data_IF_125007507502
#
_entry.id   IF_125007507502
#
_cell.length_a   1.000
_cell.length_b   1.000
_cell.length_c   1.000
_cell.angle_alpha   90.00
_cell.angle_beta   90.00
_cell.angle_gamma   90.00
#
_symmetry.space_group_name_H-M   'P 1'
#
loop_
_entity.id
_entity.type
_entity.pdbx_description
1 polymer ?
#
# COMPACT_ATOMS: atom_id res chain seq x y z
N UNK A 1 1.76 -7.44 -46.26
CA UNK A 1 0.96 -6.64 -45.28
C UNK A 1 0.52 -7.43 -43.78
N UNK A 2 0.78 -7.55 -42.93
CA UNK A 2 1.07 -8.12 -42.11
C UNK A 2 2.10 -8.77 -41.16
N UNK A 3 2.21 -7.55 -40.41
CA UNK A 3 3.20 -7.76 -38.67
C UNK A 3 3.61 -6.33 -38.57
N UNK A 4 3.29 -5.37 -39.45
CA UNK A 4 3.83 -3.75 -38.44
C UNK A 4 3.15 -3.69 -37.29
N UNK A 5 1.47 -3.61 -37.17
CA UNK A 5 0.07 -3.72 -36.43
C UNK A 5 0.94 -4.45 -35.28
N UNK A 6 1.82 -5.38 -34.95
CA UNK A 6 1.62 -6.34 -33.59
C UNK A 6 2.67 -5.23 -32.63
N UNK A 7 3.65 -5.00 -32.80
CA UNK A 7 5.13 -4.09 -32.11
C UNK A 7 4.08 -2.81 -31.68
N UNK A 8 3.10 -2.11 -32.58
CA UNK A 8 2.68 -0.51 -32.41
C UNK A 8 1.72 -1.14 -30.96
N UNK A 9 0.74 -2.35 -31.45
CA UNK A 9 -0.19 -2.67 -30.47
C UNK A 9 0.54 -3.18 -29.02
N UNK A 10 1.75 -3.80 -29.07
CA UNK A 10 2.15 -3.55 -27.44
C UNK A 10 3.32 -2.92 -27.21
N UNK A 11 2.98 -1.73 -27.96
CA UNK A 11 3.52 -0.63 -26.99
C UNK A 11 2.39 0.66 -26.63
N UNK A 12 1.10 0.01 -26.91
CA UNK A 12 -0.16 1.12 -26.37
C UNK A 12 -0.33 0.30 -25.10
N UNK A 13 -0.36 -0.89 -25.01
CA UNK A 13 -0.82 -1.48 -24.24
C UNK A 13 0.48 -1.27 -22.53
N UNK A 14 1.47 -0.72 -23.20
CA UNK A 14 2.35 -0.79 -22.35
C UNK A 14 1.90 0.70 -21.97
N UNK A 15 2.04 1.85 -22.71
CA UNK A 15 1.53 2.78 -21.98
C UNK A 15 0.62 3.08 -21.42
N UNK A 16 -0.16 1.86 -21.65
CA UNK A 16 -1.71 2.06 -20.97
C UNK A 16 -1.49 1.87 -19.50
N UNK A 17 -0.47 0.71 -19.65
CA UNK A 17 0.07 0.06 -18.16
C UNK A 17 0.77 0.79 -17.40
N UNK A 18 1.73 2.00 -17.70
CA UNK A 18 2.56 3.06 -17.21
C UNK A 18 2.12 4.01 -17.26
N UNK A 19 0.88 4.37 -17.48
CA UNK A 19 -0.18 5.69 -17.11
C UNK A 19 -1.35 5.04 -16.35
N UNK A 20 -1.24 3.88 -16.23
CA UNK A 20 -2.87 3.51 -15.26
C UNK A 20 -2.90 4.00 -13.94
N UNK A 21 -3.40 4.77 -13.55
CA UNK A 21 -3.80 5.64 -12.32
C UNK A 21 -4.60 4.74 -11.00
N UNK A 22 -5.09 3.60 -11.20
CA UNK A 22 -5.98 2.96 -10.34
C UNK A 22 -5.20 1.21 -10.28
N UNK A 23 -5.03 0.83 -9.20
CA UNK A 23 -4.84 -0.96 -8.89
C UNK A 23 -5.50 -1.77 -10.06
N UNK A 24 -6.99 -1.30 -10.44
CA UNK A 24 -7.58 -2.73 -11.11
C UNK A 24 -7.32 -1.79 -12.64
N UNK A 25 -7.12 -0.51 -13.33
CA UNK A 25 -6.45 -0.65 -14.28
C UNK A 25 -5.33 -1.09 -14.37
N UNK A 26 -4.26 -0.93 -13.45
CA UNK A 26 -2.88 -1.41 -13.79
C UNK A 26 -3.17 -2.63 -14.11
N UNK A 27 -3.83 -3.68 -13.52
CA UNK A 27 -3.86 -5.42 -13.25
C UNK A 27 -4.41 -5.29 -14.43
N UNK A 28 -5.61 -4.77 -15.02
CA UNK A 28 -6.27 -4.82 -16.36
C UNK A 28 -5.45 -4.67 -17.36
N UNK A 29 -4.41 -3.92 -17.87
CA UNK A 29 -3.87 -3.27 -18.41
C UNK A 29 -2.57 -4.27 -18.78
N UNK A 30 -1.62 -4.75 -17.65
CA UNK A 30 -1.20 -5.58 -17.59
C UNK A 30 -1.49 -7.19 -17.81
N UNK A 31 -2.70 -7.47 -17.53
CA UNK A 31 -2.69 -8.92 -18.07
C UNK A 31 -3.16 -8.49 -20.18
N UNK A 32 -3.91 -7.78 -20.15
CA UNK A 32 -4.40 -7.52 -21.31
C UNK A 32 -2.82 -7.31 -22.41
N UNK A 33 -1.74 -6.67 -21.74
CA UNK A 33 -0.64 -6.49 -22.47
C UNK A 33 0.27 -8.24 -22.69
N UNK A 34 0.30 -9.01 -21.78
CA UNK A 34 0.24 -10.33 -21.42
C UNK A 34 -0.24 -11.60 -22.51
N UNK A 35 -1.18 -10.89 -22.55
CA UNK A 35 -2.22 -11.71 -23.29
C UNK A 35 -2.25 -11.43 -24.79
N UNK A 36 -1.59 -10.40 -25.45
CA UNK A 36 -0.79 -9.63 -26.31
C UNK A 36 0.01 -10.52 -26.66
N UNK A 37 1.30 -10.34 -25.95
CA UNK A 37 2.40 -10.89 -25.94
C UNK A 37 2.71 -12.29 -25.78
N UNK A 38 1.76 -13.28 -25.55
CA UNK A 38 1.45 -14.49 -25.93
C UNK A 38 2.45 -15.39 -24.10
N UNK A 39 2.00 -14.15 -23.24
CA UNK A 39 2.79 -14.62 -22.07
C UNK A 39 1.69 -14.87 -20.78
N UNK A 40 2.49 -16.02 -19.98
CA UNK A 40 1.07 -16.10 -18.83
C UNK A 40 1.36 -15.25 -17.99
N UNK A 41 0.54 -14.49 -16.69
CA UNK A 41 0.86 -13.73 -16.03
C UNK A 41 0.63 -14.79 -14.29
N UNK A 42 -0.17 -15.99 -14.52
CA UNK A 42 -0.38 -16.67 -13.59
C UNK A 42 -0.20 -18.47 -13.80
N UNK A 43 0.99 -18.87 -13.95
CA UNK A 43 1.06 -20.69 -14.31
C UNK A 43 0.49 -21.11 -14.26
N UNK A 44 -0.12 -20.88 -12.92
CA UNK A 44 -0.49 -22.07 -12.02
C UNK A 44 -0.05 -22.78 -11.00
N UNK A 45 -0.56 -23.17 -10.41
CA UNK A 45 0.08 -24.43 -9.19
C UNK A 45 0.93 -25.49 -10.10
N UNK A 46 0.77 -25.90 -11.13
CA UNK A 46 0.91 -27.17 -11.86
C UNK A 46 2.21 -26.66 -12.72
N UNK A 47 2.83 -25.57 -13.49
CA UNK A 47 3.68 -25.16 -14.33
C UNK A 47 5.11 -25.19 -14.01
N UNK A 48 6.00 -26.18 -14.45
CA UNK A 48 7.61 -26.11 -14.18
C UNK A 48 7.97 -25.00 -14.70
N UNK A 49 9.20 -25.10 -13.39
CA UNK A 49 10.04 -23.82 -12.58
C UNK A 49 10.87 -23.15 -14.21
N UNK A 50 10.53 -24.11 -15.21
CA UNK A 50 11.35 -23.26 -16.90
C UNK A 50 10.93 -22.68 -17.22
N UNK A 51 9.18 -23.15 -17.65
CA UNK A 51 8.45 -22.90 -18.69
C UNK A 51 7.70 -21.27 -18.17
N UNK A 52 7.60 -21.33 -17.06
CA UNK A 52 6.70 -19.81 -16.45
C UNK A 52 7.50 -18.61 -16.37
N UNK A 53 8.85 -18.58 -17.23
CA UNK A 53 9.43 -17.19 -16.83
C UNK A 53 9.04 -16.57 -18.14
N UNK A 54 7.85 -15.52 -17.37
CA UNK A 54 7.99 -14.00 -18.72
C UNK A 54 9.25 -13.21 -18.28
N UNK A 55 9.90 -13.12 -17.28
CA UNK A 55 10.96 -12.28 -16.76
C UNK A 55 12.40 -12.48 -17.83
N UNK A 56 13.25 -11.62 -18.17
CA UNK A 56 14.26 -11.66 -18.68
C UNK A 56 15.03 -12.62 -18.10
N UNK A 57 16.44 -13.08 -18.27
CA UNK A 57 17.19 -13.89 -17.72
C UNK A 57 18.04 -12.94 -17.19
N UNK A 58 18.06 -12.24 -15.61
CA UNK A 58 18.81 -11.42 -15.09
C UNK A 58 19.88 -11.71 -14.76
N UNK A 59 20.43 -13.53 -15.06
CA UNK A 59 21.29 -14.22 -14.59
C UNK A 59 21.14 -14.10 -12.79
N UNK A 60 20.09 -14.21 -12.32
CA UNK A 60 19.76 -14.47 -10.94
C UNK A 60 19.96 -16.00 -10.62
N UNK A 61 20.73 -16.50 -9.50
CA UNK A 61 20.80 -17.71 -8.54
C UNK A 61 19.32 -18.47 -9.17
N UNK A 62 18.59 -19.73 -9.23
CA UNK A 62 17.77 -20.14 -9.57
C UNK A 62 17.09 -20.18 -8.27
N UNK A 63 16.17 -19.71 -7.55
CA UNK A 63 15.85 -19.50 -6.10
C UNK A 63 14.73 -21.00 -6.19
N UNK A 64 14.90 -21.30 -4.93
CA UNK A 64 14.14 -22.68 -4.92
C UNK A 64 13.60 -22.25 -4.04
N UNK A 65 11.95 -21.79 -4.15
CA UNK A 65 11.06 -21.81 -2.92
C UNK A 65 9.54 -20.32 -3.33
N UNK A 66 8.32 -20.81 -2.85
CA UNK A 66 7.39 -20.37 -3.52
C UNK A 66 7.06 -19.50 -2.32
N UNK A 67 6.45 -18.58 -2.45
CA UNK A 67 6.49 -17.25 -1.24
C UNK A 67 5.25 -16.13 -1.39
N UNK A 68 4.23 -16.66 -0.37
CA UNK A 68 3.11 -16.04 0.06
C UNK A 68 3.52 -14.64 1.25
N UNK A 69 3.13 -13.09 0.03
CA UNK A 69 3.29 -11.46 1.16
C UNK A 69 1.46 -11.38 1.02
N UNK A 70 1.56 -11.38 2.12
CA UNK A 70 -0.04 -11.10 2.99
C UNK A 70 -0.22 -9.53 2.72
N UNK A 71 -0.68 -8.67 1.71
CA UNK A 71 -1.00 -7.25 1.42
C UNK A 71 -0.18 -6.54 1.20
N UNK A 72 -1.07 -6.16 -0.06
CA UNK A 72 -0.38 -4.67 -1.14
C UNK A 72 0.08 -3.51 -0.44
N UNK A 73 0.19 -3.65 0.44
CA UNK A 73 0.79 -2.02 1.02
C UNK A 73 2.19 -1.62 0.25
N UNK A 74 2.83 -0.62 0.65
CA UNK A 74 4.19 -0.15 0.57
C UNK A 74 4.99 -1.22 0.77
N UNK A 75 5.14 -1.21 1.97
CA UNK A 75 6.16 -2.84 2.66
C UNK A 75 5.58 -3.71 1.83
N UNK A 76 4.70 -4.46 1.58
CA UNK A 76 4.63 -6.04 0.89
C UNK A 76 4.74 -6.01 -0.10
N UNK A 77 4.35 -4.94 -0.93
CA UNK A 77 5.07 -4.97 -2.70
C UNK A 77 6.40 -4.73 -2.72
N UNK A 78 7.07 -3.69 -1.87
CA UNK A 78 8.55 -3.47 -2.14
C UNK A 78 9.50 -4.91 -1.29
N UNK A 79 8.87 -5.24 -0.84
CA UNK A 79 9.66 -7.15 -0.65
C UNK A 79 9.27 -8.00 -1.43
N UNK A 80 7.96 -8.02 -1.87
CA UNK A 80 7.61 -8.80 -2.86
C UNK A 80 8.58 -8.86 -4.10
N UNK A 81 9.16 -7.43 -4.34
CA UNK A 81 10.25 -7.25 -5.58
C UNK A 81 11.42 -7.72 -4.89
N UNK A 82 11.61 -7.47 -3.57
CA UNK A 82 13.28 -8.10 -3.58
C UNK A 82 13.16 -9.95 -3.41
N UNK A 83 12.10 -10.27 -3.19
CA UNK A 83 11.82 -11.52 -3.37
C UNK A 83 11.71 -12.19 -4.58
N UNK A 84 11.21 -11.39 -5.39
CA UNK A 84 11.59 -11.82 -7.35
C UNK A 84 12.83 -11.60 -7.61
N UNK A 85 13.45 -10.77 -6.97
CA UNK A 85 15.06 -10.50 -7.40
C UNK A 85 15.97 -11.54 -7.00
N UNK A 86 15.56 -12.00 -5.87
CA UNK A 86 16.00 -13.75 -5.19
C UNK A 86 15.14 -14.33 -6.29
N UNK A 87 14.76 -14.36 -7.45
CA UNK A 87 14.54 -15.12 -8.33
C UNK A 87 13.35 -16.25 -7.50
N UNK A 88 12.78 -15.80 -6.30
CA UNK A 88 11.46 -16.77 -5.70
C UNK A 88 10.04 -16.63 -6.33
N UNK A 89 9.21 -17.64 -6.45
CA UNK A 89 7.91 -17.01 -6.99
C UNK A 89 7.43 -16.68 -6.10
N UNK A 90 6.66 -15.73 -6.25
CA UNK A 90 6.23 -15.06 -5.20
C UNK A 90 4.60 -14.44 -5.76
N UNK A 91 4.06 -14.54 -4.32
CA UNK A 91 2.61 -14.37 -4.82
C UNK A 91 1.78 -13.44 -3.71
N UNK A 92 1.44 -12.52 -4.14
CA UNK A 92 0.64 -11.59 -2.64
C UNK A 92 -0.57 -11.84 -2.93
N UNK A 93 -1.55 -11.83 -1.75
CA UNK A 93 -2.62 -11.47 -1.53
C UNK A 93 -3.32 -10.23 -1.25
N UNK A 94 -4.05 -9.33 -1.56
CA UNK A 94 -4.55 -8.52 -1.00
C UNK A 94 -6.17 -8.51 -0.79
N UNK A 95 -6.83 -8.10 0.30
CA UNK A 95 -8.53 -8.08 0.68
C UNK A 95 -8.98 -7.03 -0.49
N UNK A 96 -8.59 -5.68 -0.67
CA UNK A 96 -8.94 -4.72 -1.13
C UNK A 96 -8.64 -4.62 -2.75
N UNK A 97 -9.56 -4.16 -3.50
CA UNK A 97 -9.30 -4.14 -4.95
C UNK A 97 -8.46 -2.55 -5.45
N UNK A 98 -8.68 -1.97 -4.37
CA UNK A 98 -8.59 0.27 -5.07
C UNK A 98 -7.20 0.18 -3.22
N UNK A 99 -6.26 1.22 -3.90
CA UNK A 99 -5.04 1.91 -3.53
C UNK A 99 -6.21 3.38 -3.24
N UNK A 100 -6.42 3.65 -1.98
CA UNK A 100 -7.88 4.82 -1.93
C UNK A 100 -6.83 5.50 -0.78
N UNK A 101 -5.49 5.74 0.22
CA UNK A 101 -4.87 6.35 0.95
C UNK A 101 -3.97 7.60 0.23
N UNK A 102 -4.81 8.50 0.25
CA UNK A 102 -4.29 10.06 -0.26
C UNK A 102 -3.61 10.32 0.88
N UNK A 103 -2.91 9.93 2.29
CA UNK A 103 -2.33 10.56 3.49
C UNK A 103 -0.86 10.28 2.26
N UNK A 104 0.08 11.13 2.70
CA UNK A 104 1.50 11.26 2.65
C UNK A 104 2.61 10.52 3.22
N UNK A 105 3.46 9.98 3.09
CA UNK A 105 4.67 9.38 3.29
C UNK A 105 6.19 10.52 3.62
N UNK A 106 6.81 10.48 5.24
CA UNK A 106 7.78 10.77 4.71
C UNK A 106 8.93 9.54 4.52
N UNK A 107 9.55 10.24 3.35
CA UNK A 107 10.76 8.98 2.74
C UNK A 107 11.72 9.54 2.76
N UNK A 108 12.87 8.86 3.86
CA UNK A 108 13.84 9.36 3.69
C UNK A 108 15.01 8.90 2.70
N UNK A 109 15.97 9.69 2.57
CA UNK A 109 17.10 9.39 1.48
C UNK A 109 17.43 8.58 0.56
N UNK A 110 17.87 7.43 1.63
CA UNK A 110 17.98 6.09 1.29
C UNK A 110 16.56 5.52 0.35
N UNK A 111 15.69 5.81 0.80
CA UNK A 111 14.07 5.00 0.29
C UNK A 111 13.56 5.98 -1.34
N UNK A 112 14.35 7.36 -1.11
CA UNK A 112 13.80 7.91 -2.54
C UNK A 112 15.14 6.97 -3.41
N UNK A 113 16.59 6.73 -3.09
CA UNK A 113 17.55 6.62 -3.86
C UNK A 113 16.86 5.25 -4.47
N UNK A 114 16.57 3.98 -3.32
CA UNK A 114 15.70 3.07 -3.50
C UNK A 114 14.39 3.05 -5.07
N UNK A 115 13.87 3.59 -4.48
CA UNK A 115 12.40 3.79 -5.57
C UNK A 115 13.17 4.42 -6.84
N UNK A 116 14.35 5.14 -6.53
CA UNK A 116 14.36 5.87 -8.22
C UNK A 116 15.04 4.74 -9.10
N UNK A 117 15.90 3.67 -8.17
CA UNK A 117 16.18 2.77 -8.61
C UNK A 117 15.81 1.70 -9.29
N UNK A 118 14.32 1.57 -8.75
CA UNK A 118 13.32 0.66 -9.27
C UNK A 118 12.58 1.51 -10.57
N UNK A 119 13.01 2.99 -11.17
CA UNK A 119 12.27 3.55 -11.91
C UNK A 119 11.18 4.72 -11.96
N UNK A 120 11.27 4.47 -10.35
CA UNK A 120 9.98 6.15 -9.93
C UNK A 120 10.59 7.63 -10.21
N UNK A 121 10.01 8.13 -11.03
CA UNK A 121 9.83 9.60 -11.16
C UNK A 121 9.71 10.48 -10.60
N UNK A 122 8.94 10.28 -9.34
CA UNK A 122 8.52 11.34 -8.36
C UNK A 122 8.76 10.75 -7.24
N UNK A 123 10.22 11.75 -6.45
CA UNK A 123 10.47 11.38 -5.11
C UNK A 123 9.15 11.43 -3.75
N UNK A 124 8.02 12.05 -4.30
CA UNK A 124 6.49 12.60 -3.40
C UNK A 124 5.41 11.57 -3.75
N UNK A 125 5.09 10.87 -2.85
CA UNK A 125 3.91 9.72 -2.98
C UNK A 125 3.23 9.92 -1.98
N UNK A 126 1.96 10.04 -2.20
CA UNK A 126 0.81 9.53 -1.38
C UNK A 126 0.83 7.67 -1.27
N UNK A 127 0.61 7.54 -0.29
CA UNK A 127 0.72 6.21 -0.33
C UNK A 127 -0.35 4.77 -1.26
N UNK A 128 -0.92 5.70 -2.02
CA UNK A 128 -1.77 5.70 -3.22
C UNK A 128 -0.92 5.02 -4.35
N UNK A 129 0.18 6.50 -4.29
CA UNK A 129 1.16 6.45 -5.20
C UNK A 129 2.44 5.61 -5.48
N UNK A 130 3.25 5.52 -4.34
CA UNK A 130 3.98 4.70 -3.85
C UNK A 130 3.42 3.11 -4.01
N UNK A 131 2.30 2.96 -3.65
CA UNK A 131 1.47 1.37 -4.17
C UNK A 131 1.81 0.90 -5.35
N UNK A 132 1.41 2.23 -6.41
CA UNK A 132 0.58 1.79 -7.76
C UNK A 132 2.07 1.95 -8.56
N UNK A 133 3.45 2.39 -7.82
CA UNK A 133 4.68 2.38 -8.80
C UNK A 133 5.06 1.16 -8.18
N UNK A 134 5.01 0.58 -6.90
CA UNK A 134 5.44 -1.34 -6.61
C UNK A 134 5.13 -1.75 -7.07
N UNK A 135 3.46 -2.09 -7.68
CA UNK A 135 2.60 -2.49 -7.87
C UNK A 135 2.77 -3.10 -9.39
N UNK A 136 3.35 -1.84 -10.26
CA UNK A 136 4.03 -1.92 -11.36
C UNK A 136 5.22 -2.86 -11.79
N UNK A 137 6.12 -2.50 -10.84
CA UNK A 137 7.60 -2.94 -10.65
C UNK A 137 7.01 -4.53 -10.32
N UNK A 138 6.49 -4.80 -9.25
CA UNK A 138 5.98 -6.40 -8.95
C UNK A 138 5.58 -7.09 -9.89
N UNK A 139 4.86 -6.35 -10.79
CA UNK A 139 4.26 -7.10 -11.80
C UNK A 139 4.65 -7.25 -13.24
N UNK A 140 5.55 -6.45 -13.72
CA UNK A 140 6.58 -6.48 -14.04
C UNK A 140 7.72 -7.47 -14.15
N UNK A 141 8.15 -8.11 -12.61
CA UNK A 141 9.04 -8.63 -12.75
C UNK A 141 8.45 -10.60 -11.96
N UNK A 142 7.51 -10.41 -12.78
CA UNK A 142 6.25 -11.77 -12.84
C UNK A 142 6.21 -12.12 -11.14
N UNK A 143 5.83 -11.24 -10.27
CA UNK A 143 4.68 -11.09 -8.92
C UNK A 143 3.33 -11.45 -9.29
N UNK A 144 2.63 -12.67 -8.86
CA UNK A 144 1.70 -12.80 -9.03
C UNK A 144 0.55 -11.28 -7.79
N UNK A 145 -0.67 -10.78 -8.02
CA UNK A 145 -0.92 -10.19 -7.32
C UNK A 145 -2.43 -10.45 -7.38
N UNK A 146 -2.96 -10.41 -6.17
CA UNK A 146 -4.53 -11.34 -5.80
C UNK A 146 -4.98 -10.39 -5.16
N UNK A 147 -6.30 -9.43 -5.78
CA UNK A 147 -6.84 -8.38 -5.16
C UNK A 147 -8.33 -8.76 -5.21
N UNK A 148 -8.73 -8.45 -3.72
CA UNK A 148 -10.24 -9.38 -3.84
C UNK A 148 -9.96 -10.15 -2.80
N UNK A 149 -8.75 -10.56 -2.14
CA UNK A 149 -8.19 -12.13 -1.55
C UNK A 149 -8.09 -11.71 -0.16
N UNK A 150 -8.61 -12.12 0.82
CA UNK A 150 -8.29 -11.67 2.01
C UNK A 150 -7.80 -13.19 2.87
N UNK A 151 -6.57 -13.17 3.38
CA UNK A 151 -6.01 -14.12 3.93
C UNK A 151 -6.46 -14.68 5.02
N UNK A 152 -6.99 -15.45 5.90
CA UNK A 152 -7.36 -15.96 6.81
C UNK A 152 -6.20 -16.47 7.64
N UNK A 153 -5.54 -17.26 7.36
CA UNK A 153 -4.87 -18.41 8.36
C UNK A 153 -3.64 -18.86 7.36
N UNK A 154 -2.80 -19.60 8.32
CA UNK A 154 -1.74 -20.50 7.79
C UNK A 154 -2.15 -21.76 7.97
N UNK A 155 -2.11 -22.99 6.67
CA UNK A 155 -2.73 -24.24 7.32
C UNK A 155 -1.13 -25.05 7.30
N UNK A 156 -0.97 -25.87 8.50
CA UNK A 156 -0.41 -26.64 8.13
C UNK A 156 -0.42 -27.78 7.60
N UNK A 157 0.50 -28.65 7.23
CA UNK A 157 0.76 -30.03 6.70
C UNK A 157 0.02 -30.93 7.72
N UNK A 158 -0.78 -31.70 6.66
CA UNK A 158 -1.43 -33.02 7.88
C UNK A 158 0.01 -33.79 8.44
N UNK A 159 -0.25 -34.37 9.64
CA UNK A 159 0.55 -35.35 10.23
C UNK A 159 0.90 -36.64 9.23
N UNK A 160 -0.20 -37.06 8.83
CA UNK A 160 -0.14 -38.49 8.04
C UNK A 160 -0.04 -37.83 6.48
N UNK A 161 1.03 -38.43 6.29
CA UNK A 161 1.33 -37.89 4.51
C UNK A 161 2.10 -39.46 3.89
N UNK A 162 1.63 -40.47 4.61
CA UNK A 162 1.84 -42.02 4.09
C UNK A 162 1.32 -42.11 2.01
N UNK A 163 0.53 -41.56 1.77
CA UNK A 163 -0.12 -41.37 0.53
C UNK A 163 0.13 -40.40 -0.90
N UNK A 164 0.37 -39.00 -0.01
CA UNK A 164 0.64 -37.50 -0.63
C UNK A 164 1.68 -37.00 0.45
N UNK A 165 2.73 -36.29 0.23
CA UNK A 165 3.35 -35.16 0.91
C UNK A 165 2.65 -33.94 0.50
N UNK A 166 1.97 -32.96 1.41
CA UNK A 166 1.66 -32.27 1.18
C UNK A 166 2.47 -30.84 2.15
N UNK A 167 3.29 -29.72 1.35
CA UNK A 167 3.74 -28.77 1.95
C UNK A 167 2.73 -27.68 2.42
N UNK A 168 3.19 -26.56 2.71
CA UNK A 168 2.81 -25.55 3.86
C UNK A 168 1.12 -24.72 3.15
N UNK A 169 0.00 -24.56 3.01
CA UNK A 169 -0.83 -24.24 2.52
C UNK A 169 -1.66 -22.86 3.03
N UNK A 170 -2.25 -21.99 2.42
CA UNK A 170 -2.80 -20.92 3.21
C UNK A 170 -4.42 -21.38 2.80
N UNK A 171 -5.32 -20.74 4.10
CA UNK A 171 -6.79 -20.37 3.91
C UNK A 171 -6.62 -19.15 3.99
N UNK A 172 -7.86 -18.71 2.63
CA UNK A 172 -8.19 -16.86 1.93
C UNK A 172 -9.35 -17.42 1.62
N UNK A 173 -9.96 -16.38 1.59
CA UNK A 173 -11.36 -15.91 1.39
C UNK A 173 -11.97 -15.27 -0.39
N UNK A 174 -12.37 -14.93 -1.77
CA UNK A 174 -13.21 -16.31 -1.50
C UNK A 174 -12.35 -18.03 -0.89
N UNK A 175 -13.16 -18.84 -0.70
CA UNK A 175 -12.63 -20.72 -0.34
C UNK A 175 -12.22 -21.69 -1.85
N UNK A 176 -12.68 -20.55 -3.41
CA UNK A 176 -12.81 -20.97 -4.49
C UNK A 176 -11.43 -20.56 -5.18
N UNK A 177 -10.89 -19.56 -4.48
CA UNK A 177 -9.60 -18.83 -5.23
C UNK A 177 -8.96 -19.77 -5.51
N UNK A 178 -8.10 -20.15 -6.44
CA UNK A 178 -7.19 -21.08 -6.52
C UNK A 178 -5.60 -20.89 -5.62
N UNK A 179 -5.25 -19.56 -5.39
CA UNK A 179 -4.58 -19.81 -4.13
C UNK A 179 -4.25 -20.81 -2.96
N UNK A 180 -5.55 -20.74 -2.89
CA UNK A 180 -6.05 -22.20 -1.61
C UNK A 180 -5.21 -23.26 -1.87
N UNK A 181 -5.02 -23.83 -3.21
CA UNK A 181 -4.21 -25.04 -3.43
C UNK A 181 -2.78 -24.49 -4.03
N UNK A 182 -2.24 -23.54 -3.74
CA UNK A 182 -0.80 -23.06 -3.60
C UNK A 182 -0.43 -23.64 -2.39
N UNK A 183 1.02 -23.98 -2.57
CA UNK A 183 2.19 -24.54 -1.20
C UNK A 183 2.87 -23.30 -1.14
N UNK A 184 3.64 -23.21 -0.38
CA UNK A 184 4.29 -22.02 0.39
C UNK A 184 5.80 -22.51 1.52
N UNK A 185 6.78 -22.05 0.59
CA UNK A 185 8.08 -22.51 1.79
C UNK A 185 8.22 -21.14 2.39
N UNK A 186 7.73 -20.27 2.13
CA UNK A 186 8.24 -18.69 3.11
C UNK A 186 6.47 -18.15 2.92
N UNK A 187 6.25 -17.06 4.12
CA UNK A 187 5.24 -16.20 4.02
C UNK A 187 5.76 -14.60 5.08
N UNK A 188 5.26 -13.71 4.65
CA UNK A 188 5.34 -12.34 4.90
C UNK A 188 4.63 -11.78 5.11
N UNK A 189 4.09 -11.41 6.35
CA UNK A 189 2.95 -10.85 6.72
C UNK A 189 3.61 -9.01 6.97
N UNK A 190 2.67 -8.75 5.97
CA UNK A 190 2.98 -7.06 5.82
C UNK A 190 2.02 -6.84 5.36
N UNK A 191 0.62 -6.91 6.38
CA UNK A 191 -0.86 -6.39 6.34
C UNK A 191 -1.39 -5.64 7.53
N UNK A 192 0.20 -4.70 7.38
CA UNK A 192 -0.20 -3.58 8.50
C UNK A 192 -0.49 -3.83 10.33
N UNK A 193 -1.63 -3.57 10.76
CA UNK A 193 -1.96 -3.62 11.84
C UNK A 193 -2.69 -5.09 11.78
N UNK A 194 -3.30 -6.11 11.35
CA UNK A 194 -3.98 -6.76 10.80
C UNK A 194 -3.45 -8.10 12.03
N UNK A 195 -1.70 -8.27 11.75
CA UNK A 195 -1.01 -9.08 12.20
C UNK A 195 -1.46 -10.66 12.61
N UNK A 196 -2.17 -10.85 10.90
CA UNK A 196 -2.81 -11.92 11.06
C UNK A 196 -1.95 -13.27 10.54
N UNK A 197 -0.78 -13.20 11.09
CA UNK A 197 0.05 -14.36 10.98
C UNK A 197 0.15 -14.88 12.84
N UNK A 198 0.13 -15.83 12.67
CA UNK A 198 -0.24 -16.45 14.34
C UNK A 198 1.57 -16.99 15.06
N UNK A 199 1.79 -16.52 16.18
CA UNK A 199 2.71 -16.82 17.15
C UNK A 199 3.81 -15.93 17.07
N UNK A 200 3.33 -14.56 16.88
CA UNK A 200 3.66 -13.15 17.07
C UNK A 200 3.59 -12.52 18.57
N UNK A 201 4.28 -12.50 19.54
CA UNK A 201 3.59 -11.69 20.54
C UNK A 201 3.92 -10.27 20.02
N UNK A 202 3.19 -9.10 20.23
CA UNK A 202 3.27 -7.72 20.47
C UNK A 202 3.03 -7.08 21.59
N UNK A 203 3.95 -6.17 21.65
CA UNK A 203 4.41 -5.45 22.65
C UNK A 203 3.64 -3.98 22.30
N UNK A 204 2.30 -3.86 23.23
CA UNK A 204 1.71 -2.88 23.52
C UNK A 204 2.26 -1.61 24.66
N UNK A 205 2.64 -0.47 23.75
CA UNK A 205 3.37 0.72 24.91
C UNK A 205 2.07 1.54 24.81
N UNK A 206 1.90 1.52 25.93
CA UNK A 206 0.83 2.93 26.69
C UNK A 206 1.62 4.14 26.95
N UNK A 207 1.54 4.97 26.40
CA UNK A 207 1.51 6.06 26.57
C UNK A 207 0.93 7.25 26.76
N UNK A 208 0.87 8.06 27.07
CA UNK A 208 0.03 9.34 27.41
C UNK A 208 -1.11 9.37 26.06
N UNK A 209 -2.02 9.73 26.42
CA UNK A 209 -3.17 9.84 25.09
C UNK A 209 -2.90 10.86 23.96
N UNK A 210 -2.57 10.29 22.76
CA UNK A 210 -2.50 11.23 21.65
C UNK A 210 -3.21 10.78 20.57
N UNK A 211 -4.17 12.65 20.19
CA UNK A 211 -4.94 11.91 19.05
C UNK A 211 -4.22 12.08 17.88
N UNK A 212 -4.17 11.84 16.87
CA UNK A 212 -3.73 12.88 15.68
C UNK A 212 -5.16 12.77 14.40
N UNK A 213 -5.21 13.89 14.07
CA UNK A 213 -5.80 14.47 12.77
C UNK A 213 -5.14 14.62 12.00
N UNK A 214 -5.35 13.89 10.51
CA UNK A 214 -5.19 14.08 8.77
C UNK A 214 -5.90 14.65 7.97
N UNK A 215 -5.86 15.52 7.43
CA UNK A 215 -6.74 15.94 6.52
C UNK A 215 -5.65 16.70 5.02
N UNK A 216 -6.52 15.93 3.88
CA UNK A 216 -6.38 16.28 2.59
C UNK A 216 -6.76 17.61 1.87
N UNK A 217 -6.62 18.37 1.40
CA UNK A 217 -6.91 19.12 0.63
C UNK A 217 -6.75 19.64 -0.91
N UNK A 218 -7.48 20.07 -1.97
CA UNK A 218 -7.27 19.53 -3.07
C UNK A 218 -6.09 20.54 -3.47
N UNK A 219 -5.12 19.77 -4.02
CA UNK A 219 -3.93 20.82 -4.73
C UNK A 219 -4.50 21.65 -6.27
N UNK A 220 -4.71 22.40 -6.37
CA UNK A 220 -5.34 23.19 -8.17
C UNK A 220 -3.91 23.49 -8.90
N UNK A 221 -2.85 23.18 -8.10
CA UNK A 221 -1.13 23.70 -8.83
C UNK A 221 -1.30 25.09 -9.35
N UNK A 222 -1.68 25.95 -8.61
CA UNK A 222 -1.78 27.25 -9.30
C UNK A 222 -0.44 28.18 -8.72
N UNK A 223 0.10 28.61 -9.37
CA UNK A 223 1.31 29.71 -8.42
C UNK A 223 1.35 30.42 -7.35
N UNK A 224 0.53 30.92 -6.84
CA UNK A 224 -0.03 30.53 -5.50
C UNK A 224 -0.01 29.54 -4.70
N UNK A 225 -0.68 28.63 -4.37
CA UNK A 225 -0.17 27.19 -4.25
C UNK A 225 0.80 26.78 -3.66
N UNK A 226 1.86 27.02 -4.95
CA UNK A 226 2.80 26.65 -5.59
C UNK A 226 3.96 27.17 -4.07
N UNK A 227 4.04 28.58 -3.98
CA UNK A 227 4.68 29.43 -2.84
C UNK A 227 4.95 29.42 -1.76
N UNK A 228 3.66 28.74 -1.29
CA UNK A 228 3.64 28.63 0.18
C UNK A 228 4.69 27.15 0.84
N UNK A 229 5.08 27.61 1.47
CA UNK A 229 6.70 27.03 2.30
C UNK A 229 5.66 25.64 2.81
N UNK A 230 6.63 24.50 3.03
CA UNK A 230 6.04 23.72 3.77
C UNK A 230 6.50 23.64 5.00
N UNK A 231 6.05 23.07 5.93
CA UNK A 231 6.13 22.80 7.52
C UNK A 231 6.79 21.51 7.86
N UNK A 232 7.91 21.71 7.88
CA UNK A 232 9.02 20.49 8.30
C UNK A 232 8.73 20.35 9.76
N UNK A 233 7.41 19.55 10.29
CA UNK A 233 7.98 18.82 11.15
C UNK A 233 7.44 19.86 12.96
N UNK A 234 6.96 20.69 12.85
CA UNK A 234 6.95 21.55 14.08
C UNK A 234 6.45 21.34 15.52
N UNK A 235 7.29 20.65 15.99
CA UNK A 235 7.05 20.11 17.76
C UNK A 235 6.80 21.43 18.69
N UNK A 236 5.89 21.68 19.19
CA UNK A 236 5.64 22.58 20.66
C UNK A 236 6.51 22.86 21.46
N UNK A 237 7.48 21.62 21.45
CA UNK A 237 8.99 22.46 22.38
C UNK A 237 9.78 23.40 21.09
N UNK A 238 9.41 23.06 20.33
CA UNK A 238 10.32 24.37 18.95
C UNK A 238 9.94 25.17 18.48
N UNK A 239 8.61 25.17 18.49
CA UNK A 239 8.18 26.70 18.11
C UNK A 239 6.75 27.18 18.90
N UNK A 240 7.27 27.56 20.46
CA UNK A 240 6.03 27.82 21.24
C UNK A 240 5.13 28.80 20.95
N UNK A 241 5.90 30.14 20.27
CA UNK A 241 4.81 31.39 19.90
C UNK A 241 4.31 30.77 18.87
N UNK A 242 4.20 30.02 17.52
CA UNK A 242 3.35 29.40 17.17
C UNK A 242 2.16 29.12 17.61
N UNK A 243 2.17 28.01 18.83
CA UNK A 243 1.58 27.29 18.91
C UNK A 243 0.55 28.02 20.15
N UNK A 244 0.75 29.24 20.71
CA UNK A 244 0.76 30.17 21.67
C UNK A 244 -0.70 31.06 20.78
N UNK A 245 -0.03 31.80 19.67
CA UNK A 245 -0.45 32.08 18.64
C UNK A 245 -2.22 31.66 18.38
N UNK A 246 -1.63 30.37 17.44
CA UNK A 246 -2.72 29.43 16.91
C UNK A 246 -3.55 28.87 18.21
N UNK A 247 -3.38 28.47 19.40
CA UNK A 247 -4.27 28.84 20.28
C UNK A 247 -5.24 30.06 20.96
N UNK A 248 -4.83 31.38 20.82
CA UNK A 248 -5.19 32.70 21.15
C UNK A 248 -6.09 33.08 20.02
N UNK A 249 -5.88 32.58 18.51
CA UNK A 249 -6.44 32.96 17.26
C UNK A 249 -7.73 32.49 17.05
N UNK A 250 -7.41 30.41 17.32
CA UNK A 250 -8.47 29.59 17.11
C UNK A 250 -9.20 28.60 18.27
N UNK A 251 -8.60 29.12 19.43
CA UNK A 251 -9.06 28.21 20.51
C UNK A 251 -8.26 26.71 20.70
N UNK A 252 -7.43 26.29 19.35
CA UNK A 252 -7.01 25.16 19.29
C UNK A 252 -5.39 24.91 20.08
N UNK A 253 -5.50 23.79 21.02
CA UNK A 253 -4.92 23.66 21.59
C UNK A 253 -3.73 21.81 21.29
N UNK A 254 -3.00 22.48 20.31
CA UNK A 254 -2.02 21.70 19.07
C UNK A 254 -0.77 21.39 20.35
N UNK A 255 -0.36 19.81 20.08
CA UNK A 255 1.05 19.48 20.75
C UNK A 255 1.95 19.84 19.87
N UNK A 256 1.94 19.30 18.02
CA UNK A 256 2.51 18.85 17.42
C UNK A 256 1.61 19.33 16.09
N UNK A 257 2.05 20.39 15.34
CA UNK A 257 1.22 20.66 14.11
C UNK A 257 2.28 20.26 12.63
N UNK A 258 2.21 19.47 12.30
CA UNK A 258 3.10 18.60 11.18
C UNK A 258 2.53 18.35 9.90
N UNK A 259 2.33 19.45 8.68
CA UNK A 259 2.33 18.82 7.45
C UNK A 259 3.78 17.42 7.68
N UNK A 260 3.29 16.59 7.81
CA UNK A 260 4.34 15.24 7.87
C UNK A 260 4.82 15.75 6.86
N UNK A 261 6.27 15.48 7.35
CA UNK A 261 7.92 16.26 6.86
C UNK A 261 7.97 16.00 5.39
N UNK A 262 8.16 16.57 4.37
CA UNK A 262 8.57 17.04 2.84
C UNK A 262 6.98 16.10 1.74
N UNK A 263 6.20 17.15 2.18
CA UNK A 263 4.68 16.35 1.55
C UNK A 263 4.16 16.89 1.01
N UNK A 264 4.28 17.33 -0.38
CA UNK A 264 3.18 17.78 -1.41
C UNK A 264 3.00 16.72 -2.45
N UNK A 265 1.86 16.07 -1.68
CA UNK A 265 1.02 15.01 -3.04
C UNK A 265 -0.22 15.90 -3.59
N UNK A 266 -0.69 14.94 -4.24
CA UNK A 266 -2.01 15.93 -5.32
C UNK A 266 -2.64 16.05 -4.40
N UNK A 267 -2.73 16.24 -3.48
CA UNK A 267 -3.34 16.67 -1.78
C UNK A 267 -2.79 17.65 -0.82
N UNK A 268 -2.97 18.88 -0.67
CA UNK A 268 -2.49 19.11 0.32
C UNK A 268 -2.40 18.42 1.63
N UNK A 269 -1.92 18.55 2.52
CA UNK A 269 -2.07 17.35 3.90
C UNK A 269 -1.27 17.98 4.70
N UNK A 270 -2.17 18.24 6.14
CA UNK A 270 -1.86 18.93 7.23
C UNK A 270 -2.14 17.76 8.32
N UNK A 271 -1.40 17.92 9.13
CA UNK A 271 -1.27 16.72 10.42
C UNK A 271 -1.83 17.78 11.75
N UNK A 272 -2.23 17.36 12.80
CA UNK A 272 -2.69 17.73 14.29
C UNK A 272 -2.65 17.24 14.98
N UNK A 273 -2.13 17.28 16.19
CA UNK A 273 -2.03 16.18 17.19
C UNK A 273 -2.41 17.56 18.49
N UNK A 274 -3.97 17.36 18.48
CA UNK A 274 -5.30 18.14 19.80
C UNK A 274 -4.83 17.10 21.09
N UNK A 275 -4.66 18.41 22.18
CA UNK A 275 -4.89 17.61 23.86
C UNK A 275 -5.93 17.10 24.15
N UNK A 276 -6.25 15.84 24.53
CA UNK A 276 -7.21 15.02 24.72
C UNK A 276 -8.56 15.35 25.38
N UNK A 277 -8.28 16.30 26.17
CA UNK A 277 -9.46 16.88 26.78
C UNK A 277 -10.62 17.96 26.62
N UNK A 278 -10.29 18.18 25.54
CA UNK A 278 -11.14 19.44 24.79
C UNK A 278 -11.79 19.39 23.49
N UNK A 279 -11.28 17.66 22.66
CA UNK A 279 -12.42 17.69 22.06
C UNK A 279 -14.05 17.53 22.17
N UNK A 280 -14.09 17.42 23.28
CA UNK A 280 -15.42 17.24 23.84
C UNK A 280 -16.33 18.78 23.94
N UNK A 281 -15.66 20.00 24.35
CA UNK A 281 -15.89 21.14 24.70
C UNK A 281 -16.07 22.35 23.41
N UNK A 282 -16.35 22.06 22.08
CA UNK A 282 -16.63 22.77 21.21
C UNK A 282 -17.95 22.37 21.50
N UNK A 283 -18.69 23.50 22.07
CA UNK A 283 -19.98 24.32 22.10
C UNK A 283 -20.11 25.03 20.95
N UNK A 284 -21.44 25.13 20.37
CA UNK A 284 -21.55 25.60 18.97
C UNK A 284 -21.05 27.37 18.91
N UNK A 285 -20.21 27.63 18.33
CA UNK A 285 -19.87 28.90 17.71
C UNK A 285 -20.65 29.24 16.05
N UNK A 286 -21.74 29.61 16.21
CA UNK A 286 -22.33 29.38 14.78
C UNK A 286 -21.79 30.38 14.02
N UNK A 287 -21.17 29.55 12.69
CA UNK A 287 -20.11 29.97 11.72
C UNK A 287 -22.17 30.09 10.40
N UNK A 288 -22.30 30.86 9.89
CA UNK A 288 -23.12 31.08 8.96
C UNK A 288 -23.10 30.36 7.92
N UNK A 289 -23.85 29.33 7.44
CA UNK A 289 -23.88 28.42 6.12
C UNK A 289 -23.49 27.07 6.18
N UNK A 290 -23.34 26.75 7.73
CA UNK A 290 -23.45 25.10 7.41
C UNK A 290 -24.75 24.59 8.25
N UNK A 291 -25.35 23.56 7.68
CA UNK A 291 -26.35 23.03 8.29
C UNK A 291 -25.99 21.99 9.03
N UNK A 292 -26.34 21.91 10.22
CA UNK A 292 -25.72 21.20 11.30
C UNK A 292 -27.40 20.35 11.42
N UNK A 293 -26.97 18.57 10.90
CA UNK A 293 -27.51 17.33 11.92
C UNK A 293 -26.69 16.95 12.94
N UNK A 294 -27.35 16.44 14.06
CA UNK A 294 -26.78 16.54 15.17
C UNK A 294 -26.41 14.91 14.97
N UNK A 295 -25.16 14.29 15.72
CA UNK A 295 -25.23 13.04 15.21
C UNK A 295 -25.76 11.88 16.40
N UNK A 296 -26.54 11.11 16.37
CA UNK A 296 -27.09 10.23 17.20
C UNK A 296 -26.11 9.61 17.72
N UNK A 297 -26.11 9.18 19.21
CA UNK A 297 -25.42 8.68 20.28
C UNK A 297 -25.30 7.04 20.25
N UNK A 298 -24.39 6.63 19.49
CA UNK A 298 -23.95 5.02 19.89
C UNK A 298 -24.38 4.18 20.96
N UNK A 299 -25.54 3.45 21.33
CA UNK A 299 -25.40 2.62 22.59
C UNK A 299 -24.39 1.63 22.61
N UNK A 300 -23.77 1.62 23.77
CA UNK A 300 -22.78 1.01 24.13
C UNK A 300 -23.12 -0.30 24.34
N UNK A 301 -22.97 -1.31 23.73
CA UNK A 301 -23.05 -3.08 23.45
C UNK A 301 -22.10 -3.26 24.41
N UNK A 302 -22.32 -4.15 25.69
CA UNK A 302 -21.40 -5.12 26.46
C UNK A 302 -20.91 -6.53 26.14
N UNK A 303 -19.69 -6.45 26.33
CA UNK A 303 -19.52 -7.69 26.71
C UNK A 303 -18.66 -8.59 25.03
#
# INVERSE_FOLDING_TARGET
MGDESRPEKAQELFDEFVSASTCRAALLSFRQLCEHLDLDPDPGPDADSADARAVPDLGLPPATGQCAVIGAGPCGLRAAVELSFLGARVVVLEKRDAFSRNNVLHLWPFAIHDLRGLGAKNERAGIRQLQLVLLKVALLLGVQVHVNVEFKRVLEPPLDQRLRKVGWTLEAWPKSHLVNRLQFDVIVGADGRGNALPGFRRKEFRGKLAIAITANFKNRNTRAEAKVEEISGVASIFNQQFFQDLRRQTGLCGQRAAPLSGQRGPAGVAGLRPRGRRLLHQGPAAVPGLCHQPPRPARRGRV
#
